data_IF_438632348046
#
_entry.id   IF_438632348046
#
_cell.length_a   1.000
_cell.length_b   1.000
_cell.length_c   1.000
_cell.angle_alpha   90.00
_cell.angle_beta   90.00
_cell.angle_gamma   90.00
#
_symmetry.space_group_name_H-M   'P 1'
#
loop_
_entity.id
_entity.type
_entity.pdbx_description
1 polymer ?
#
# COMPACT_ATOMS: atom_id res chain seq x y z
N UNK A 1 5.75 10.87 -15.88
CA UNK A 1 4.17 10.20 -16.77
C UNK A 1 4.09 9.02 -15.73
N UNK A 2 4.63 8.25 -16.31
CA UNK A 2 4.35 6.24 -15.65
C UNK A 2 5.07 6.26 -14.16
N UNK A 3 6.23 6.77 -13.96
CA UNK A 3 6.77 7.04 -12.87
C UNK A 3 5.90 7.87 -11.94
N UNK A 4 5.54 8.83 -11.80
CA UNK A 4 4.02 9.65 -11.39
C UNK A 4 3.08 8.77 -11.04
N UNK A 5 2.62 8.20 -12.08
CA UNK A 5 1.29 7.48 -12.02
C UNK A 5 1.37 6.11 -10.86
N UNK A 6 2.41 5.23 -11.31
CA UNK A 6 3.08 4.48 -10.04
C UNK A 6 3.15 4.85 -8.57
N UNK A 7 3.71 5.68 -8.67
CA UNK A 7 3.67 6.58 -7.44
C UNK A 7 2.43 7.13 -6.71
N UNK A 8 1.82 7.64 -7.29
CA UNK A 8 0.10 7.85 -7.33
C UNK A 8 -0.33 6.55 -6.78
N UNK A 9 -0.21 5.31 -7.19
CA UNK A 9 -0.52 4.12 -7.14
C UNK A 9 0.14 3.85 -5.55
N UNK A 10 1.46 3.46 -5.46
CA UNK A 10 1.94 3.58 -4.15
C UNK A 10 1.49 4.36 -3.14
N UNK A 11 0.88 5.45 -3.28
CA UNK A 11 -0.04 6.61 -1.92
C UNK A 11 -0.88 6.15 -1.72
N UNK A 12 -1.78 5.94 -2.48
CA UNK A 12 -2.97 5.35 -2.55
C UNK A 12 -2.90 3.70 -1.47
N UNK A 13 -2.02 3.00 -1.97
CA UNK A 13 -1.83 1.49 -1.26
C UNK A 13 -1.71 1.81 0.29
N UNK A 14 -0.15 2.90 0.61
CA UNK A 14 -0.02 3.29 2.15
C UNK A 14 -1.05 3.90 2.28
N UNK A 15 -2.26 5.16 1.93
CA UNK A 15 -3.14 5.65 2.83
C UNK A 15 -4.48 4.33 3.12
N UNK A 16 -4.50 3.43 2.47
CA UNK A 16 -5.38 1.95 2.46
C UNK A 16 -4.95 1.30 3.43
N UNK A 17 -3.64 1.08 3.91
CA UNK A 17 -3.16 0.26 4.60
C UNK A 17 -3.03 0.91 6.15
N UNK A 18 -2.76 2.45 6.16
CA UNK A 18 -2.49 3.20 7.48
C UNK A 18 -4.64 3.19 7.80
N UNK A 19 -5.19 3.37 6.94
CA UNK A 19 -6.67 3.24 7.33
C UNK A 19 -7.59 2.19 7.75
N UNK A 20 -6.73 1.03 7.14
CA UNK A 20 -7.08 -0.18 7.58
C UNK A 20 -6.78 -0.54 9.10
N UNK A 21 -5.45 -0.41 9.15
CA UNK A 21 -4.56 -0.57 10.30
C UNK A 21 -5.43 0.17 11.81
N UNK A 22 -5.88 1.50 11.22
CA UNK A 22 -6.27 2.68 12.08
C UNK A 22 -7.97 2.71 12.69
N UNK A 23 -8.40 2.00 11.78
CA UNK A 23 -10.16 1.69 11.93
C UNK A 23 -10.18 0.48 11.92
N UNK A 24 -9.89 -0.52 11.62
CA UNK A 24 -10.19 -2.11 11.72
C UNK A 24 -9.23 -3.14 12.36
N UNK A 25 -7.94 -2.55 13.01
CA UNK A 25 -7.01 -2.99 13.65
C UNK A 25 -6.46 -4.12 12.69
N UNK A 26 -6.56 -4.00 11.28
CA UNK A 26 -5.85 -5.12 10.28
C UNK A 26 -4.72 -4.77 9.76
N UNK A 27 -3.50 -5.59 10.41
CA UNK A 27 -2.26 -4.91 10.24
C UNK A 27 -1.69 -5.38 8.81
N UNK A 28 -0.89 -4.38 8.55
CA UNK A 28 -0.68 -4.06 6.84
C UNK A 28 0.12 -5.16 6.48
N UNK A 29 0.61 -6.47 7.60
CA UNK A 29 0.85 -7.81 6.95
C UNK A 29 0.09 -8.30 6.40
N UNK A 30 -1.22 -8.75 7.35
CA UNK A 30 -2.48 -9.35 6.66
C UNK A 30 -3.02 -8.88 5.66
N UNK A 31 -3.07 -7.24 5.10
CA UNK A 31 -3.34 -6.94 3.88
C UNK A 31 -2.68 -7.13 2.86
N UNK A 32 -1.55 -7.20 3.03
CA UNK A 32 -0.54 -7.40 2.31
C UNK A 32 -0.59 -8.31 1.61
N UNK A 33 -0.72 -9.85 2.40
CA UNK A 33 -0.87 -10.98 2.20
C UNK A 33 -2.59 -11.32 1.16
N UNK A 34 -3.52 -10.75 2.14
CA UNK A 34 -4.60 -11.25 1.46
C UNK A 34 -5.16 -10.25 0.17
N UNK A 35 -4.44 -9.46 -0.61
CA UNK A 35 -4.24 -8.83 -1.94
C UNK A 35 -2.82 -8.85 -2.86
N UNK A 36 -2.34 -9.51 -2.04
CA UNK A 36 -0.97 -10.36 -2.54
C UNK A 36 -0.20 -8.76 -3.11
N UNK A 37 0.09 -8.14 -2.54
CA UNK A 37 0.63 -6.59 -2.44
C UNK A 37 2.07 -7.28 -1.81
N UNK A 38 3.03 -6.67 -3.02
CA UNK A 38 4.57 -7.43 -2.44
C UNK A 38 4.94 -6.55 -1.19
N UNK A 39 5.63 -7.14 -0.33
CA UNK A 39 6.29 -6.76 1.01
C UNK A 39 7.43 -5.69 0.79
N UNK A 40 7.87 -5.61 -0.26
CA UNK A 40 8.44 -4.94 -1.09
C UNK A 40 8.34 -3.41 -1.92
N UNK A 41 7.13 -3.46 -1.79
CA UNK A 41 6.40 -2.05 -2.47
C UNK A 41 7.01 -0.86 -1.94
N UNK A 42 7.87 -0.02 -2.86
CA UNK A 42 8.40 1.30 -2.33
C UNK A 42 8.50 2.23 -3.64
N UNK A 43 8.20 3.21 -3.42
CA UNK A 43 8.36 4.43 -4.51
C UNK A 43 9.44 4.16 -5.76
N UNK A 44 9.20 4.45 -7.15
CA UNK A 44 10.07 4.55 -8.09
C UNK A 44 10.97 5.75 -8.03
N UNK A 45 12.67 5.54 -7.96
CA UNK A 45 13.45 6.48 -8.32
C UNK A 45 13.49 7.02 -9.48
#
# INVERSE_FOLDING_TARGET
>A
AYKDAANIWTDNIFAIQSWCKNKFDISEETLCKQFRIPEDLDYLG
#
